data_IF_014681277630
#
_entry.id   IF_014681277630
#
_cell.length_a   1.000
_cell.length_b   1.000
_cell.length_c   1.000
_cell.angle_alpha   90.00
_cell.angle_beta   90.00
_cell.angle_gamma   90.00
#
_symmetry.space_group_name_H-M   'P 1'
#
loop_
_entity.id
_entity.type
_entity.pdbx_description
1 polymer ?
#
# COMPACT_ATOMS: atom_id res chain seq x y z
N UNK A 1 11.99 11.09 2.07
CA UNK A 1 12.05 10.42 3.37
C UNK A 1 13.20 9.46 3.31
N UNK A 2 14.10 9.98 4.04
CA UNK A 2 15.59 8.88 4.57
C UNK A 2 14.78 7.25 5.00
N UNK A 3 13.82 7.13 5.86
CA UNK A 3 13.07 5.95 6.65
C UNK A 3 12.63 5.06 5.25
N UNK A 4 12.00 5.50 4.34
CA UNK A 4 11.74 4.88 3.08
C UNK A 4 12.81 4.44 2.30
N UNK A 5 13.56 4.82 2.20
CA UNK A 5 14.66 4.68 1.75
C UNK A 5 15.54 3.07 2.18
N UNK A 6 15.18 2.88 3.41
CA UNK A 6 15.87 1.67 4.18
C UNK A 6 15.22 1.05 4.31
N UNK A 7 13.60 0.93 4.12
CA UNK A 7 12.59 -0.35 4.04
C UNK A 7 12.67 -0.86 3.26
N UNK A 8 12.93 -0.44 1.78
CA UNK A 8 13.73 -0.96 0.46
C UNK A 8 14.29 -2.64 0.63
N UNK A 9 15.05 -2.49 1.30
CA UNK A 9 16.11 -3.59 1.83
C UNK A 9 15.89 -4.77 2.89
N UNK A 10 14.51 -5.38 2.33
CA UNK A 10 14.55 -6.77 2.74
C UNK A 10 14.80 -6.62 4.37
N UNK A 11 14.50 -5.84 5.52
CA UNK A 11 14.99 -6.17 6.24
C UNK A 11 13.85 -5.21 7.41
N UNK A 12 12.79 -4.67 7.15
CA UNK A 12 11.98 -4.57 7.74
C UNK A 12 11.74 -5.71 9.01
N UNK A 13 12.44 -5.78 10.50
CA UNK A 13 11.52 -6.33 10.96
C UNK A 13 10.52 -6.38 11.71
N UNK A 14 9.32 -6.42 11.63
CA UNK A 14 8.44 -6.49 12.69
C UNK A 14 8.56 -6.31 14.22
N UNK A 15 7.72 -5.61 14.78
CA UNK A 15 7.61 -5.35 16.44
C UNK A 15 7.09 -7.05 16.44
N UNK A 16 8.15 -8.01 16.33
CA UNK A 16 7.08 -9.71 16.77
C UNK A 16 6.99 -9.56 18.39
N UNK A 17 7.87 -8.93 19.21
CA UNK A 17 7.62 -8.63 20.33
C UNK A 17 6.50 -8.83 20.80
N UNK A 18 4.97 -8.20 19.98
CA UNK A 18 4.15 -7.80 20.18
C UNK A 18 3.23 -9.30 20.66
N UNK A 19 4.07 -10.19 19.80
CA UNK A 19 3.46 -11.54 19.64
C UNK A 19 4.13 -12.61 20.60
N UNK A 20 5.08 -12.48 21.29
CA UNK A 20 5.38 -13.03 22.18
C UNK A 20 4.64 -13.07 23.67
N UNK A 21 4.11 -14.20 24.22
CA UNK A 21 3.26 -14.34 25.50
C UNK A 21 4.20 -14.23 26.31
N UNK A 22 4.21 -13.17 26.98
CA UNK A 22 4.76 -12.28 28.66
C UNK A 22 4.05 -13.61 29.26
N UNK A 23 5.71 -14.44 29.79
CA UNK A 23 5.07 -15.27 30.85
C UNK A 23 5.81 -15.40 32.19
N UNK A 24 5.20 -14.28 32.65
CA UNK A 24 5.21 -14.47 34.05
C UNK A 24 5.14 -15.65 35.22
N UNK A 25 5.77 -16.46 35.49
CA UNK A 25 5.95 -17.83 35.71
C UNK A 25 4.85 -17.66 37.20
N UNK A 26 3.89 -18.08 37.48
CA UNK A 26 3.27 -18.35 38.79
C UNK A 26 4.09 -19.25 39.52
N UNK A 27 3.76 -19.02 40.82
CA UNK A 27 4.29 -19.52 41.80
C UNK A 27 3.81 -20.87 42.15
N UNK A 28 4.89 -22.17 42.14
CA UNK A 28 3.97 -23.61 41.98
C UNK A 28 3.08 -23.82 43.60
N UNK A 29 1.91 -24.07 43.47
CA UNK A 29 1.18 -24.29 44.43
C UNK A 29 0.56 -25.78 43.79
N UNK A 30 0.14 -26.95 44.60
CA UNK A 30 -0.28 -28.32 43.90
C UNK A 30 -1.22 -28.30 43.07
N UNK A 31 -0.75 -29.74 42.27
CA UNK A 31 -1.86 -29.83 41.27
C UNK A 31 -3.26 -30.46 41.39
N UNK A 32 -4.32 -30.06 41.09
CA UNK A 32 -5.41 -30.55 40.51
C UNK A 32 -5.81 -30.15 39.22
N UNK A 33 -6.84 -31.24 38.44
CA UNK A 33 -6.44 -31.88 37.18
C UNK A 33 -6.85 -30.19 35.98
N UNK A 34 -6.18 -30.08 35.19
CA UNK A 34 -5.87 -29.65 33.93
C UNK A 34 -6.70 -29.14 32.94
N UNK A 35 -8.11 -29.38 32.93
CA UNK A 35 -9.02 -29.11 32.10
C UNK A 35 -9.57 -27.30 31.57
N UNK A 36 -9.31 -26.48 32.65
CA UNK A 36 -9.49 -25.31 32.76
C UNK A 36 -8.16 -24.64 32.22
N UNK A 37 -7.46 -24.98 32.77
CA UNK A 37 -6.13 -24.22 32.24
C UNK A 37 -5.50 -24.75 30.71
N UNK A 38 -6.24 -25.80 30.48
CA UNK A 38 -5.63 -26.08 28.88
C UNK A 38 -6.86 -25.66 28.07
N UNK A 39 -7.40 -24.96 28.73
CA UNK A 39 -8.72 -24.93 27.66
C UNK A 39 -8.59 -22.99 27.70
N UNK A 40 -8.02 -22.71 28.82
CA UNK A 40 -7.66 -21.14 28.84
C UNK A 40 -6.22 -21.23 27.55
N UNK A 41 -5.36 -21.94 27.91
CA UNK A 41 -4.21 -21.79 26.91
C UNK A 41 -4.39 -22.10 25.64
N UNK A 42 -5.41 -22.73 25.10
CA UNK A 42 -5.66 -23.24 23.63
C UNK A 42 -6.64 -22.32 23.49
N UNK A 43 -7.48 -20.92 24.01
CA UNK A 43 -8.11 -19.62 24.23
C UNK A 43 -7.68 -19.15 23.69
N UNK A 44 -6.20 -19.10 24.79
CA UNK A 44 -4.88 -17.74 24.87
C UNK A 44 -3.91 -17.98 22.94
N UNK A 45 -4.07 -19.51 22.83
CA UNK A 45 -2.95 -19.59 22.00
C UNK A 45 -4.27 -19.71 20.68
N UNK A 46 -5.36 -19.77 20.53
CA UNK A 46 -6.09 -19.32 19.05
C UNK A 46 -6.46 -17.63 19.28
N UNK A 47 -6.15 -16.80 20.38
CA UNK A 47 -6.67 -15.36 20.75
C UNK A 47 -5.11 -15.04 19.64
N UNK A 48 -4.27 -15.61 20.01
CA UNK A 48 -2.45 -15.40 19.46
C UNK A 48 -2.39 -15.25 18.23
N UNK A 49 -2.99 -16.73 17.40
CA UNK A 49 -3.40 -16.60 16.13
C UNK A 49 -4.39 -16.05 15.49
N UNK A 50 -5.34 -15.74 16.03
CA UNK A 50 -5.91 -14.49 15.21
C UNK A 50 -5.56 -12.57 14.98
N UNK A 51 -4.83 -13.01 16.17
CA UNK A 51 -3.70 -11.28 16.20
C UNK A 51 -2.82 -11.36 15.65
N UNK A 52 -2.03 -12.67 15.37
CA UNK A 52 -0.94 -12.84 14.08
C UNK A 52 -1.28 -12.76 12.88
N UNK A 53 -3.14 -13.34 12.34
CA UNK A 53 -3.09 -13.12 10.88
C UNK A 53 -3.81 -12.11 10.68
N UNK A 54 -4.61 -10.71 11.93
CA UNK A 54 -4.65 -9.90 11.49
C UNK A 54 -3.88 -9.14 11.23
N UNK A 55 -2.44 -8.96 11.77
CA UNK A 55 -1.07 -8.36 11.46
C UNK A 55 -0.55 -8.68 10.26
N UNK A 56 -0.68 -9.81 9.56
CA UNK A 56 -0.65 -10.70 8.35
C UNK A 56 -1.07 -9.78 7.21
N UNK A 57 -2.69 -9.68 7.78
CA UNK A 57 -3.59 -8.80 6.54
C UNK A 57 -3.18 -7.60 6.40
N UNK A 58 -2.81 -7.14 7.44
CA UNK A 58 -2.45 -5.24 7.64
C UNK A 58 -1.35 -5.64 6.73
N UNK A 59 -0.16 -6.21 6.82
CA UNK A 59 1.07 -5.98 6.07
C UNK A 59 0.94 -6.44 4.48
N UNK A 60 0.38 -7.25 4.35
CA UNK A 60 -0.29 -7.54 2.87
C UNK A 60 -0.62 -6.45 2.13
N UNK A 61 -1.51 -5.82 2.97
CA UNK A 61 -2.55 -4.66 2.17
C UNK A 61 -1.61 -3.47 2.59
N UNK A 62 -0.31 -2.99 3.19
CA UNK A 62 0.21 -2.15 3.27
C UNK A 62 1.17 -2.46 2.22
N UNK A 63 1.83 -3.65 2.18
CA UNK A 63 2.61 -3.80 0.82
C UNK A 63 1.49 -3.41 -0.47
N UNK A 64 0.32 -4.00 -0.95
CA UNK A 64 -0.24 -3.68 -2.06
C UNK A 64 -0.73 -2.09 -2.39
N UNK A 65 -0.99 -1.34 -1.37
CA UNK A 65 -0.74 0.16 -0.93
C UNK A 65 0.40 0.73 -1.62
N UNK A 66 1.62 0.37 -1.14
CA UNK A 66 2.92 0.51 -1.54
C UNK A 66 3.22 0.86 -3.03
N UNK A 67 2.66 -0.87 -3.58
CA UNK A 67 2.54 -1.27 -4.86
C UNK A 67 1.45 -0.29 -5.75
N UNK A 68 0.43 0.17 -5.17
CA UNK A 68 -0.43 1.04 -5.66
C UNK A 68 -0.10 2.16 -6.36
N UNK A 69 0.86 2.74 -5.03
CA UNK A 69 1.37 3.83 -5.27
C UNK A 69 2.72 4.15 -5.86
N UNK A 70 3.46 3.50 -6.00
CA UNK A 70 4.02 3.56 -7.01
C UNK A 70 3.91 3.40 -9.03
N UNK A 71 2.68 2.57 -8.98
CA UNK A 71 2.34 2.81 -10.19
C UNK A 71 1.66 4.09 -10.54
N UNK A 72 1.27 4.84 -9.36
CA UNK A 72 0.87 5.96 -9.51
C UNK A 72 2.09 6.79 -9.84
N UNK A 73 3.15 7.02 -8.83
CA UNK A 73 3.78 7.30 -9.46
C UNK A 73 4.86 7.48 -10.35
N UNK A 74 4.80 6.34 -11.26
CA UNK A 74 5.41 6.01 -12.39
C UNK A 74 4.46 6.60 -13.44
N UNK A 75 3.26 6.71 -13.26
CA UNK A 75 2.09 7.47 -14.15
C UNK A 75 2.44 9.02 -14.65
N UNK A 76 2.36 9.22 -13.01
CA UNK A 76 2.73 10.76 -12.78
C UNK A 76 4.26 11.26 -13.81
N UNK A 77 4.69 10.41 -13.31
CA UNK A 77 6.27 10.24 -14.11
C UNK A 77 6.36 10.38 -15.79
N UNK A 78 5.56 9.61 -15.85
CA UNK A 78 5.18 9.59 -17.57
C UNK A 78 4.74 10.68 -17.97
N UNK A 79 3.66 11.40 -17.00
CA UNK A 79 3.21 12.97 -17.53
C UNK A 79 4.55 13.94 -17.32
N UNK A 80 4.94 14.10 -16.71
CA UNK A 80 6.00 15.37 -16.50
C UNK A 80 7.04 15.12 -17.33
N UNK A 81 7.59 13.82 -17.50
CA UNK A 81 8.59 13.56 -18.80
C UNK A 81 8.51 13.95 -20.31
N UNK A 82 6.77 13.68 -20.45
CA UNK A 82 6.41 13.66 -21.94
C UNK A 82 6.27 15.10 -22.66
N UNK A 83 7.42 15.13 -23.34
CA UNK A 83 7.37 16.38 -24.00
C UNK A 83 7.22 16.10 -25.29
N UNK A 84 6.50 15.02 -25.88
CA UNK A 84 5.87 14.61 -27.03
C UNK A 84 4.80 15.04 -28.01
N UNK A 85 4.21 15.19 -26.64
CA UNK A 85 2.68 15.57 -27.22
C UNK A 85 2.32 16.99 -26.46
N UNK A 86 1.12 17.78 -27.15
CA UNK A 86 0.63 19.22 -26.57
C UNK A 86 0.55 18.79 -24.54
N UNK A 87 0.76 19.89 -24.30
CA UNK A 87 0.04 19.95 -22.85
C UNK A 87 -1.37 19.42 -22.48
N UNK A 88 -2.21 19.49 -23.31
CA UNK A 88 -3.77 19.38 -22.93
C UNK A 88 -3.89 17.76 -23.14
N UNK A 89 -3.22 17.29 -24.37
CA UNK A 89 -2.96 15.68 -24.99
C UNK A 89 -2.27 14.67 -23.32
N UNK A 90 -1.78 15.19 -22.96
CA UNK A 90 -0.77 15.07 -21.73
C UNK A 90 -1.35 14.89 -20.62
N UNK A 91 -2.47 16.15 -20.74
CA UNK A 91 -3.27 16.49 -19.49
C UNK A 91 -4.44 15.34 -19.44
N UNK A 92 -5.01 15.18 -20.81
CA UNK A 92 -5.81 14.27 -20.81
C UNK A 92 -5.79 13.06 -20.64
N UNK A 93 -4.40 12.31 -20.94
CA UNK A 93 -3.79 10.87 -20.77
C UNK A 93 -3.19 10.41 -19.17
N UNK A 94 -2.82 11.56 -18.90
CA UNK A 94 -2.18 10.57 -17.53
C UNK A 94 -2.45 12.22 -16.33
N UNK A 95 -3.06 13.41 -16.62
CA UNK A 95 -3.32 14.23 -15.71
C UNK A 95 -4.08 14.28 -14.12
N UNK A 96 -5.16 12.92 -14.34
CA UNK A 96 -5.74 11.91 -13.23
C UNK A 96 -4.66 11.70 -11.95
N UNK A 97 -3.57 11.28 -12.17
CA UNK A 97 -3.07 10.11 -11.65
C UNK A 97 -2.09 10.88 -10.12
N UNK A 98 -1.82 12.26 -10.35
CA UNK A 98 -1.38 13.30 -9.28
C UNK A 98 -2.01 13.36 -7.87
N UNK A 99 -3.38 13.60 -8.41
CA UNK A 99 -4.37 13.52 -6.93
C UNK A 99 -4.50 12.16 -6.43
N UNK A 100 -4.51 11.08 -7.10
CA UNK A 100 -4.62 9.31 -7.13
C UNK A 100 -3.15 9.40 -6.04
N UNK A 101 -1.78 9.51 -7.07
CA UNK A 101 -0.59 9.20 -5.98
C UNK A 101 -0.70 10.32 -4.80
N UNK A 102 -1.50 11.54 -4.59
CA UNK A 102 -1.43 11.52 -3.14
C UNK A 102 -2.33 11.55 -2.42
N UNK A 103 -3.39 10.70 -3.01
CA UNK A 103 -4.69 10.12 -1.66
C UNK A 103 -3.54 8.64 -1.39
N UNK A 104 -2.66 7.87 -2.15
CA UNK A 104 -2.43 6.84 -2.05
C UNK A 104 -0.60 6.96 -0.72
N UNK A 105 -0.32 8.19 -1.20
CA UNK A 105 0.85 8.36 0.04
C UNK A 105 0.01 8.87 1.34
N UNK A 106 -0.80 9.47 1.15
CA UNK A 106 -1.47 9.78 2.60
C UNK A 106 -1.53 8.42 3.55
N UNK A 107 -2.40 7.56 2.79
CA UNK A 107 -2.51 6.19 3.23
C UNK A 107 -1.39 5.76 3.43
N UNK A 108 -0.35 5.71 2.91
CA UNK A 108 0.96 4.45 3.09
C UNK A 108 1.48 5.56 4.11
N UNK A 109 1.57 6.70 4.57
CA UNK A 109 2.06 7.58 5.57
C UNK A 109 1.92 6.72 7.02
N UNK A 110 0.15 6.87 6.91
CA UNK A 110 -0.94 6.56 8.12
C UNK A 110 -0.73 5.36 8.11
N UNK A 111 -0.39 4.47 7.41
CA UNK A 111 -0.70 2.72 7.46
C UNK A 111 0.52 2.51 7.98
N UNK A 112 1.83 3.62 7.78
CA UNK A 112 3.16 2.87 8.23
C UNK A 112 3.21 3.17 9.85
N UNK A 113 2.61 4.07 10.09
CA UNK A 113 2.65 4.72 11.44
C UNK A 113 1.62 3.63 12.63
N UNK A 114 0.43 3.30 12.21
CA UNK A 114 -0.18 2.37 12.62
C UNK A 114 0.59 1.01 13.13
N UNK A 115 1.20 0.35 11.79
CA UNK A 115 1.97 -0.51 12.03
C UNK A 115 3.11 -0.86 13.10
N UNK A 116 3.96 0.05 12.88
CA UNK A 116 5.03 1.02 13.49
C UNK A 116 4.51 0.59 14.95
N UNK A 117 3.20 1.37 15.43
CA UNK A 117 2.85 1.41 16.88
C UNK A 117 1.63 0.51 16.82
N UNK A 118 1.81 -0.97 15.98
CA UNK A 118 0.24 -1.79 16.46
C UNK A 118 -0.07 -2.30 17.61
N UNK A 119 -0.68 -2.09 17.98
CA UNK A 119 -1.59 -2.87 18.91
C UNK A 119 -3.60 -3.28 18.95
N UNK A 120 -3.44 -3.87 20.10
CA UNK A 120 -5.04 -4.71 20.06
C UNK A 120 -6.03 -3.20 19.48
N UNK A 121 -5.84 -2.53 19.64
CA UNK A 121 -6.83 -1.47 18.75
C UNK A 121 -6.35 -0.48 17.78
N UNK A 122 -5.19 -0.87 17.26
CA UNK A 122 -4.82 -0.76 15.81
C UNK A 122 -6.00 -0.79 14.76
N UNK A 123 -5.90 0.14 14.23
CA UNK A 123 -7.52 -0.30 12.51
C UNK A 123 -7.08 0.75 11.51
N UNK A 124 -6.67 -0.15 10.99
CA UNK A 124 -6.29 0.12 9.07
C UNK A 124 -7.34 0.28 8.63
N UNK A 125 -8.71 -0.02 8.91
CA UNK A 125 -9.65 0.00 7.84
C UNK A 125 -10.27 1.89 8.25
N UNK A 126 -9.51 2.01 9.44
CA UNK A 126 -9.91 3.73 9.84
C UNK A 126 -9.57 4.86 8.74
N UNK A 127 -8.32 4.43 8.52
CA UNK A 127 -7.35 4.82 7.43
C UNK A 127 -8.63 5.36 6.55
N UNK A 128 -8.92 4.65 5.51
CA UNK A 128 -9.67 4.49 4.68
C UNK A 128 -10.97 5.09 4.59
N UNK A 129 -11.63 5.55 5.60
CA UNK A 129 -12.68 6.02 5.94
C UNK A 129 -12.44 7.70 6.28
N UNK A 130 -11.19 7.82 7.10
CA UNK A 130 -10.42 9.40 7.00
C UNK A 130 -9.79 9.60 6.02
N UNK A 131 -9.92 8.88 5.17
CA UNK A 131 -9.19 9.42 3.67
C UNK A 131 -10.15 8.83 2.39
N UNK A 132 -11.55 8.72 2.59
CA UNK A 132 -13.11 8.31 1.61
C UNK A 132 -12.87 9.30 0.49
N UNK A 133 -12.81 10.78 1.14
CA UNK A 133 -13.44 11.85 0.53
C UNK A 133 -11.94 11.77 -0.51
N UNK A 134 -10.77 11.80 0.18
CA UNK A 134 -9.28 12.14 -0.93
C UNK A 134 -9.32 11.04 -2.16
N UNK A 135 -9.52 9.69 -1.34
CA UNK A 135 -10.23 8.82 -2.65
C UNK A 135 -11.24 9.14 -3.88
N UNK A 136 -12.06 9.12 -2.84
CA UNK A 136 -12.97 10.00 -4.46
C UNK A 136 -12.89 10.87 -5.40
N UNK A 137 -12.76 12.02 -4.39
CA UNK A 137 -11.65 13.51 -5.76
C UNK A 137 -11.02 12.70 -6.62
N UNK A 138 -9.96 11.79 -6.21
CA UNK A 138 -9.22 11.36 -7.14
C UNK A 138 -9.66 10.27 -7.86
N UNK A 139 -10.88 9.88 -7.28
CA UNK A 139 -10.91 8.31 -8.78
C UNK A 139 -12.02 8.56 -9.47
N UNK A 140 -12.82 9.51 -9.30
CA UNK A 140 -13.97 9.97 -9.78
C UNK A 140 -13.72 10.75 -11.44
N UNK A 141 -12.64 11.67 -11.27
CA UNK A 141 -12.36 11.94 -12.63
C UNK A 141 -11.56 11.00 -13.57
N UNK A 142 -10.94 10.39 -12.69
CA UNK A 142 -10.01 8.74 -13.45
C UNK A 142 -11.16 7.88 -14.39
N UNK A 143 -12.00 7.50 -13.48
CA UNK A 143 -13.44 6.74 -14.47
C UNK A 143 -14.04 7.69 -15.28
N UNK A 144 -14.01 8.92 -14.91
CA UNK A 144 -14.77 9.73 -15.57
C UNK A 144 -13.73 9.44 -17.31
N UNK A 145 -12.67 9.81 -17.16
CA UNK A 145 -11.67 10.13 -18.45
C UNK A 145 -11.08 8.78 -18.40
N UNK A 146 -11.09 7.48 -18.08
CA UNK A 146 -10.61 6.56 -18.39
C UNK A 146 -10.12 5.91 -20.12
N UNK A 147 -10.97 6.00 -20.48
CA UNK A 147 -11.90 5.40 -21.84
C UNK A 147 -11.14 6.10 -22.86
N UNK A 148 -11.40 7.99 -22.86
CA UNK A 148 -10.64 8.56 -23.65
C UNK A 148 -9.25 8.74 -23.54
N UNK A 149 -8.37 8.80 -22.27
CA UNK A 149 -7.23 8.53 -21.65
C UNK A 149 -6.63 7.48 -22.95
N UNK A 150 -6.94 6.13 -22.45
CA UNK A 150 -7.10 4.60 -23.20
C UNK A 150 -6.85 4.85 -24.63
N UNK A 151 -8.21 5.65 -25.39
CA UNK A 151 -7.97 5.77 -26.79
C UNK A 151 -6.96 7.19 -27.07
N UNK A 152 -6.76 8.06 -26.17
CA UNK A 152 -5.40 9.14 -27.12
C UNK A 152 -4.45 8.53 -26.85
N UNK A 153 -3.54 7.92 -25.84
CA UNK A 153 -2.91 6.87 -26.16
C UNK A 153 -2.18 6.22 -27.09
N UNK A 154 -3.86 5.45 -27.23
CA UNK A 154 -3.50 4.71 -28.66
C UNK A 154 -3.37 5.12 -29.74
N UNK A 155 -4.26 6.16 -30.13
CA UNK A 155 -4.14 7.20 -31.16
C UNK A 155 -2.47 8.08 -31.45
N UNK A 156 -1.90 8.92 -30.17
CA UNK A 156 -0.94 8.84 -30.08
C UNK A 156 0.57 8.31 -30.64
N UNK A 157 0.02 6.91 -30.17
CA UNK A 157 1.60 5.67 -30.05
C UNK A 157 1.15 5.54 -31.50
N UNK A 158 -0.06 5.75 -32.20
CA UNK A 158 0.11 5.10 -33.76
C UNK A 158 0.83 6.54 -34.44
N UNK A 159 0.13 7.97 -34.77
CA UNK A 159 1.17 9.38 -34.83
C UNK A 159 2.30 9.26 -34.92
N UNK A 160 2.27 9.22 -33.52
CA UNK A 160 3.68 9.60 -33.35
C UNK A 160 4.82 8.55 -32.52
N UNK A 161 6.06 8.46 -33.49
CA UNK A 161 6.74 7.16 -33.36
C UNK A 161 7.64 7.74 -31.99
N UNK A 162 7.86 8.94 -32.14
CA UNK A 162 9.02 9.63 -30.90
C UNK A 162 8.16 9.28 -29.64
N UNK A 163 6.77 9.30 -29.14
CA UNK A 163 5.98 9.26 -28.36
C UNK A 163 5.71 7.68 -27.99
N UNK A 164 5.36 7.04 -28.84
CA UNK A 164 6.19 5.25 -29.20
C UNK A 164 6.81 4.86 -28.56
N UNK A 165 8.01 5.28 -28.94
CA UNK A 165 9.70 4.72 -28.34
C UNK A 165 9.46 5.25 -27.42
N UNK A 166 8.98 6.61 -26.24
CA UNK A 166 8.95 7.09 -25.52
C UNK A 166 8.10 5.88 -24.11
N UNK A 167 6.74 5.34 -24.88
CA UNK A 167 6.27 4.74 -23.70
C UNK A 167 6.69 3.40 -23.50
N UNK A 168 7.22 2.59 -24.88
CA UNK A 168 7.62 1.46 -24.83
C UNK A 168 9.21 1.59 -23.58
N UNK A 169 9.77 2.23 -24.43
CA UNK A 169 11.79 2.26 -23.24
C UNK A 169 10.79 2.60 -21.75
N UNK A 170 9.57 3.44 -21.38
CA UNK A 170 9.51 4.01 -20.08
C UNK A 170 9.04 2.41 -19.24
N UNK A 171 8.11 2.01 -20.27
CA UNK A 171 7.46 0.55 -19.85
C UNK A 171 8.29 -0.32 -19.39
N UNK A 172 9.27 -0.56 -20.40
CA UNK A 172 10.55 -1.61 -19.81
C UNK A 172 11.25 -1.21 -18.45
N UNK A 173 11.82 0.10 -19.05
CA UNK A 173 12.59 0.42 -17.68
C UNK A 173 12.09 0.93 -16.13
N UNK A 174 10.68 0.89 -16.09
CA UNK A 174 9.74 1.44 -15.32
C UNK A 174 9.79 -0.29 -14.32
N UNK A 175 9.63 -1.17 -14.94
CA UNK A 175 9.65 -2.73 -14.76
C UNK A 175 10.61 -3.00 -14.15
N UNK A 176 11.78 -2.10 -14.20
CA UNK A 176 13.30 -2.33 -13.42
C UNK A 176 13.87 -1.44 -12.64
N UNK A 177 13.45 -0.48 -12.78
CA UNK A 177 14.06 0.64 -12.03
C UNK A 177 13.36 0.78 -10.38
N UNK A 178 14.09 -0.18 -9.52
CA UNK A 178 13.88 0.21 -7.96
C UNK A 178 12.31 -0.47 -7.25
#
# INVERSE_FOLDING_TARGET
MKWFRGSLDHRWRANEAYFVPTWEEPTPRRRHTNSILRFQKRRRAESSAKKYKRYQLCLELFKTEINCLKACDFLVRLCEENLYVSAEANDVMFGVFGAMWKAHDRIVQKMGEVLDTCNDNSTIGDIFVDEEWSLTEAYSPYFYTLEASLQYIKENRKQNAKFNAFIVVSSVLGCWQR
#
